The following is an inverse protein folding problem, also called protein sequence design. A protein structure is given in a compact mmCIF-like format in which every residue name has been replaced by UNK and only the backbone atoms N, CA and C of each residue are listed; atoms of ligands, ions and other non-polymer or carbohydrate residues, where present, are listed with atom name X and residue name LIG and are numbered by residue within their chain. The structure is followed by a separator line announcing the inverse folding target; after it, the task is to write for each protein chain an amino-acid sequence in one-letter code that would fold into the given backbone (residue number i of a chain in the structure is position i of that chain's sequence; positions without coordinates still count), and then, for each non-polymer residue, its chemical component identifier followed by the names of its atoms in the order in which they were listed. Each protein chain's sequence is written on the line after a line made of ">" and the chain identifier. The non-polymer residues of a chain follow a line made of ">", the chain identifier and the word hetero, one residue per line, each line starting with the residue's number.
data_IF_756508408917
#
_entry.id   IF_756508408917
#
_cell.length_a   1.000
_cell.length_b   1.000
_cell.length_c   1.000
_cell.angle_alpha   90.00
_cell.angle_beta   90.00
_cell.angle_gamma   90.00
#
_symmetry.space_group_name_H-M   'P 1'
#
loop_
_entity.id
_entity.type
_entity.pdbx_description
1 polymer ?
#
# COMPACT_ATOMS: atom_id res chain seq x y z
N UNK A 1 10.10 12.76 4.04
CA UNK A 1 9.12 13.26 2.57
C UNK A 1 8.11 11.90 2.33
N UNK A 2 7.00 11.96 1.47
CA UNK A 2 5.99 10.70 0.97
C UNK A 2 5.52 11.42 -0.39
N UNK A 3 5.75 10.56 -1.65
CA UNK A 3 5.36 11.15 -2.67
C UNK A 3 4.69 10.05 -3.60
N UNK A 4 3.71 10.39 -4.31
CA UNK A 4 3.01 9.86 -5.12
C UNK A 4 3.23 10.39 -6.66
N UNK A 5 3.84 9.77 -7.26
CA UNK A 5 4.57 9.82 -8.91
C UNK A 5 4.05 9.06 -10.19
N UNK A 6 3.68 9.00 -11.35
CA UNK A 6 3.92 8.29 -12.30
C UNK A 6 5.16 7.61 -12.66
N UNK A 7 4.97 6.86 -13.27
CA UNK A 7 6.47 5.85 -14.43
C UNK A 7 7.17 7.12 -15.04
N UNK A 8 6.59 8.32 -15.18
CA UNK A 8 7.51 9.00 -16.25
C UNK A 8 7.57 10.52 -15.40
N UNK A 9 7.53 10.47 -14.13
CA UNK A 9 8.21 11.55 -13.42
C UNK A 9 7.57 12.28 -12.54
N UNK A 10 5.99 12.56 -13.44
CA UNK A 10 4.92 13.74 -13.06
C UNK A 10 4.42 13.31 -11.38
N UNK A 11 4.33 14.50 -10.56
CA UNK A 11 4.24 14.13 -9.17
C UNK A 11 3.01 14.60 -9.54
N UNK A 12 1.96 13.56 -8.79
CA UNK A 12 0.60 13.51 -8.04
C UNK A 12 0.54 14.82 -6.99
N UNK A 13 1.11 14.19 -6.10
CA UNK A 13 0.65 14.94 -4.43
C UNK A 13 2.13 14.07 -3.87
N UNK A 14 2.47 14.45 -2.75
CA UNK A 14 3.41 14.73 -1.86
C UNK A 14 2.90 14.92 -0.05
N UNK A 15 3.52 14.53 1.05
CA UNK A 15 3.09 15.09 2.19
C UNK A 15 4.62 14.88 2.56
N UNK A 16 4.92 16.42 3.62
CA UNK A 16 5.86 16.32 4.29
C UNK A 16 6.12 15.38 5.58
N UNK A 17 7.09 14.45 5.68
CA UNK A 17 6.65 13.96 7.47
C UNK A 17 7.35 14.87 8.49
N UNK A 18 6.96 15.13 9.20
CA UNK A 18 7.17 16.00 10.36
C UNK A 18 7.64 15.42 11.62
N UNK A 19 7.45 13.72 11.75
CA UNK A 19 8.23 13.30 13.25
C UNK A 19 6.84 12.83 13.52
N UNK A 20 6.79 13.13 15.12
CA UNK A 20 5.91 12.24 16.05
C UNK A 20 4.45 13.41 16.06
N UNK A 21 4.84 14.69 15.50
CA UNK A 21 3.65 15.92 15.70
C UNK A 21 2.95 15.24 14.07
N UNK A 22 3.38 14.57 13.57
CA UNK A 22 2.29 14.81 12.25
C UNK A 22 1.20 14.27 12.63
N UNK A 23 -0.31 15.00 11.95
CA UNK A 23 -1.59 14.29 12.45
C UNK A 23 -1.90 12.58 11.74
N UNK A 24 -0.71 12.19 10.80
CA UNK A 24 -0.82 10.88 11.00
C UNK A 24 -0.28 10.02 11.36
N UNK A 25 0.59 10.66 12.22
CA UNK A 25 1.13 9.71 13.19
C UNK A 25 0.76 8.48 14.24
N UNK A 26 1.26 7.55 14.26
CA UNK A 26 0.61 6.77 15.11
C UNK A 26 0.91 4.72 13.83
N UNK A 27 -0.76 4.32 14.94
CA UNK A 27 -0.95 2.93 14.74
C UNK A 27 -1.44 3.32 12.95
N UNK A 28 -1.25 2.91 11.18
CA UNK A 28 -2.25 2.96 10.79
C UNK A 28 -1.44 4.37 9.37
N UNK A 29 -0.22 4.94 10.04
CA UNK A 29 0.35 6.06 9.63
C UNK A 29 0.28 5.80 7.78
N UNK A 30 0.94 4.32 7.69
CA UNK A 30 1.27 4.51 6.41
C UNK A 30 0.00 4.35 5.37
N UNK A 31 -1.01 3.69 6.18
CA UNK A 31 -2.39 3.48 5.39
C UNK A 31 -2.81 4.70 5.19
N UNK A 32 -2.86 5.90 6.25
CA UNK A 32 -3.16 7.44 5.79
C UNK A 32 -2.61 8.01 4.88
N UNK A 33 -0.92 8.14 5.08
CA UNK A 33 0.13 8.78 4.17
C UNK A 33 -0.41 8.15 2.35
N UNK A 34 -0.76 6.58 2.44
CA UNK A 34 -1.03 6.37 1.02
C UNK A 34 -2.54 7.12 0.22
N UNK A 35 -3.51 7.13 1.25
CA UNK A 35 -4.97 7.11 0.85
C UNK A 35 -5.04 9.30 0.96
N UNK A 36 -4.22 9.61 1.27
CA UNK A 36 -4.43 11.40 1.21
C UNK A 36 -3.18 11.41 0.20
N UNK A 37 -2.29 10.53 -0.37
CA UNK A 37 -1.66 10.64 -1.74
C UNK A 37 -2.19 10.26 -2.91
N UNK A 38 -3.35 9.57 -2.55
CA UNK A 38 -4.38 9.32 -3.19
C UNK A 38 -5.64 9.84 -3.77
N UNK A 39 -5.43 11.03 -2.94
CA UNK A 39 -7.09 11.96 -3.16
C UNK A 39 -6.92 12.42 -4.12
N UNK A 40 -8.04 12.41 -4.86
CA UNK A 40 -8.31 12.78 -6.52
C UNK A 40 -8.66 12.03 -7.46
N UNK A 41 -8.07 10.69 -6.98
CA UNK A 41 -7.75 9.29 -7.97
C UNK A 41 -8.79 8.51 -7.85
N UNK A 42 -10.06 8.46 -7.01
CA UNK A 42 -11.38 7.83 -7.09
C UNK A 42 -12.26 7.73 -7.81
N UNK A 43 -12.20 6.65 -8.18
CA UNK A 43 -13.01 6.52 -9.57
C UNK A 43 -12.09 6.58 -10.84
N UNK A 44 -10.72 6.69 -10.63
CA UNK A 44 -10.26 7.07 -11.62
C UNK A 44 -9.41 5.69 -12.58
N UNK A 45 -9.54 4.14 -11.80
CA UNK A 45 -9.42 2.92 -12.26
C UNK A 45 -7.79 2.86 -11.98
N UNK A 46 -6.55 3.91 -11.62
CA UNK A 46 -5.77 3.98 -11.60
C UNK A 46 -4.97 2.38 -10.59
N UNK A 47 -3.70 1.96 -11.07
CA UNK A 47 -3.15 1.27 -10.17
C UNK A 47 -2.00 1.84 -9.13
N UNK A 48 -1.96 1.93 -7.83
CA UNK A 48 -0.70 2.90 -7.22
C UNK A 48 0.06 1.18 -6.97
N UNK A 49 1.43 1.15 -7.30
CA UNK A 49 2.60 0.50 -6.41
C UNK A 49 3.57 0.80 -5.59
N UNK A 50 3.45 0.18 -4.60
CA UNK A 50 3.78 0.68 -3.18
C UNK A 50 5.02 -0.27 -2.43
N UNK A 51 6.07 0.13 -1.59
CA UNK A 51 6.38 -0.34 -1.09
C UNK A 51 6.01 -1.31 0.03
N UNK A 52 6.67 -2.08 0.99
CA UNK A 52 6.00 -3.28 1.73
C UNK A 52 5.62 -2.44 3.21
N UNK A 53 6.22 -1.49 3.16
CA UNK A 53 6.04 -0.18 4.31
C UNK A 53 4.44 0.23 4.01
N UNK A 54 4.33 0.47 3.12
CA UNK A 54 2.98 1.01 2.39
C UNK A 54 1.51 0.07 2.18
N UNK A 55 1.59 -1.15 2.39
CA UNK A 55 0.78 -2.38 1.84
C UNK A 55 0.72 -3.03 3.31
N UNK A 56 -0.89 -3.40 3.01
CA UNK A 56 -1.58 -4.21 3.53
C UNK A 56 -2.89 -4.26 3.41
N UNK A 57 -3.20 -5.44 3.67
CA UNK A 57 -4.54 -6.76 3.02
C UNK A 57 -5.99 -5.19 3.18
N UNK A 58 -6.14 -4.37 4.80
CA UNK A 58 -6.80 -3.49 4.69
C UNK A 58 -6.65 -2.35 3.75
N UNK A 59 -5.75 -1.82 3.90
CA UNK A 59 -5.00 -0.81 2.81
C UNK A 59 -5.95 -1.03 1.25
N UNK A 60 -5.64 -2.61 0.71
CA UNK A 60 -6.09 -2.79 -0.40
C UNK A 60 -7.63 -3.04 -0.22
N UNK A 61 -8.02 -3.86 0.21
CA UNK A 61 -9.34 -3.50 0.41
C UNK A 61 -9.97 -2.15 0.17
N UNK A 62 -9.48 -0.91 1.23
CA UNK A 62 -10.21 -0.07 1.15
C UNK A 62 -10.06 0.65 -0.27
N UNK A 63 -8.47 0.86 -0.87
CA UNK A 63 -8.43 1.39 -2.00
C UNK A 63 -9.59 0.53 -3.35
N UNK A 64 -9.47 -0.46 -3.45
CA UNK A 64 -10.30 -1.21 -3.74
C UNK A 64 -12.10 -0.56 -4.25
N UNK A 65 -12.52 -0.22 -3.10
CA UNK A 65 -13.93 0.65 -2.73
C UNK A 65 -14.10 1.66 -3.04
N UNK A 66 -12.79 2.29 -3.68
CA UNK A 66 -12.20 3.63 -4.25
C UNK A 66 -12.09 3.69 -5.87
N UNK A 67 -11.97 2.56 -6.74
CA UNK A 67 -11.91 2.23 -7.76
C UNK A 67 -10.09 2.39 -7.81
N UNK A 68 -9.02 2.20 -7.02
CA UNK A 68 -8.21 2.26 -6.35
C UNK A 68 -7.20 1.04 -6.60
N UNK A 69 -6.52 0.29 -7.52
CA UNK A 69 -5.50 -1.07 -7.51
C UNK A 69 -4.62 -0.65 -6.49
N UNK A 70 -4.35 -1.61 -5.47
CA UNK A 70 -3.09 -1.69 -5.00
C UNK A 70 -1.99 -2.85 -4.98
N UNK A 71 -0.77 -2.91 -5.79
CA UNK A 71 0.60 -3.56 -6.31
C UNK A 71 1.72 -3.29 -5.37
N UNK A 72 2.35 -4.17 -4.39
CA UNK A 72 2.94 -4.14 -3.42
C UNK A 72 3.33 -5.66 -2.68
N UNK A 73 4.69 -5.57 -2.17
CA UNK A 73 4.82 -6.71 -1.55
C UNK A 73 4.40 -6.42 0.12
N UNK A 74 3.87 -7.70 0.79
CA UNK A 74 3.63 -7.35 2.11
C UNK A 74 5.05 -8.48 2.97
N UNK A 75 5.22 -7.48 4.04
CA UNK A 75 5.68 -8.12 5.22
C UNK A 75 5.50 -9.76 5.75
N UNK A 76 5.81 -10.86 6.20
CA UNK A 76 5.09 -11.66 6.31
C UNK A 76 4.86 -11.65 7.83
N UNK A 77 5.20 -11.03 8.72
CA UNK A 77 4.79 -10.40 10.24
C UNK A 77 4.07 -9.10 10.01
N UNK A 78 3.44 -8.81 8.97
CA UNK A 78 2.58 -7.66 9.11
C UNK A 78 0.75 -8.16 9.23
N UNK A 79 0.55 -7.60 10.58
CA UNK A 79 -1.05 -7.70 11.08
C UNK A 79 -2.31 -8.65 9.58
N UNK A 80 -2.84 -9.42 9.92
CA UNK A 80 -3.93 -9.47 8.80
C UNK A 80 -3.54 -11.01 7.71
N UNK A 81 -1.90 -11.21 7.66
CA UNK A 81 -0.98 -12.08 7.45
C UNK A 81 -1.73 -13.05 7.15
N UNK A 82 -1.96 -13.86 7.77
CA UNK A 82 -2.39 -15.28 8.48
C UNK A 82 -3.03 -15.67 7.26
N UNK A 83 -2.97 -15.35 6.20
CA UNK A 83 -3.10 -16.42 4.63
C UNK A 83 -2.10 -17.67 4.48
N UNK A 84 -2.89 -18.42 3.97
CA UNK A 84 -2.30 -19.91 3.83
C UNK A 84 -1.02 -19.80 3.05
N UNK A 85 -0.98 -18.34 2.27
CA UNK A 85 0.36 -17.77 1.17
C UNK A 85 1.20 -17.57 1.80
N UNK A 86 1.26 -16.78 3.26
CA UNK A 86 2.10 -16.56 4.22
C UNK A 86 2.95 -17.18 4.51
N UNK A 87 2.57 -18.44 5.09
CA UNK A 87 2.77 -19.30 5.65
C UNK A 87 3.56 -20.75 4.96
N UNK A 88 3.46 -20.78 4.03
CA UNK A 88 3.51 -21.56 2.84
C UNK A 88 5.41 -21.88 2.52
N UNK A 89 5.93 -22.96 3.07
CA UNK A 89 7.58 -23.06 2.92
C UNK A 89 7.65 -23.38 1.24
N UNK A 90 7.69 -22.52 0.18
CA UNK A 90 7.73 -22.70 -0.63
C UNK A 90 9.34 -22.85 -1.44
N UNK A 91 9.55 -23.77 -2.07
CA UNK A 91 11.11 -24.36 -2.91
C UNK A 91 11.12 -23.34 -3.86
N UNK A 92 13.09 -23.09 -3.91
CA UNK A 92 12.91 -22.28 -5.29
C UNK A 92 12.66 -22.43 -6.51
N UNK A 93 11.64 -21.44 -7.15
CA UNK A 93 11.77 -21.22 -8.30
C UNK A 93 9.59 -21.96 -8.35
N UNK A 94 8.99 -22.19 -7.02
CA UNK A 94 7.69 -22.34 -7.18
C UNK A 94 6.91 -21.40 -6.69
N UNK A 95 5.78 -21.03 -6.96
CA UNK A 95 5.07 -19.47 -7.21
C UNK A 95 3.68 -20.38 -6.44
N UNK A 96 2.68 -19.99 -5.30
CA UNK A 96 1.94 -20.10 -4.98
C UNK A 96 1.12 -18.80 -4.85
N UNK A 97 -0.56 -19.32 -4.98
CA UNK A 97 -1.52 -17.91 -4.98
C UNK A 97 -3.09 -18.66 -4.48
N UNK A 98 -3.77 -18.08 -3.92
CA UNK A 98 -5.01 -18.36 -3.21
C UNK A 98 -5.83 -17.91 -5.23
N UNK A 99 -6.73 -19.19 -5.79
CA UNK A 99 -7.59 -18.52 -6.72
C UNK A 99 -9.13 -17.88 -5.94
#
# INVERSE_FOLDING_TARGET
>A
MYKLATTNGYTWNYVIYTGEQDTTAGLGHAQAVVMNLCDGLSGCYRTVVADNLFTCISLAKRLLGHDTYLIGTLRSNRAGSGHKVVQRKLKRGEVYWLQ
#
